data_IF_517029991813
#
_entry.id   IF_517029991813
#
_cell.length_a   1.000
_cell.length_b   1.000
_cell.length_c   1.000
_cell.angle_alpha   90.00
_cell.angle_beta   90.00
_cell.angle_gamma   90.00
#
_symmetry.space_group_name_H-M   'P 1'
#
loop_
_entity.id
_entity.type
_entity.pdbx_description
1 polymer ?
#
# COMPACT_ATOMS: atom_id res chain seq x y z
N UNK A 1 -4.21 10.43 19.95
CA UNK A 1 -3.38 9.51 19.88
C UNK A 1 -4.02 7.93 18.59
N UNK A 2 -4.88 7.05 19.55
CA UNK A 2 -5.70 6.33 18.76
C UNK A 2 -6.22 6.84 16.96
N UNK A 3 -6.39 7.67 17.24
CA UNK A 3 -7.69 8.54 15.89
C UNK A 3 -6.17 9.21 14.58
N UNK A 4 -5.20 9.05 15.24
CA UNK A 4 -4.01 9.68 14.06
C UNK A 4 -3.64 8.59 14.11
N UNK A 5 -3.06 7.16 14.34
CA UNK A 5 -2.93 6.35 13.78
C UNK A 5 -3.60 5.54 13.05
N UNK A 6 -5.23 5.66 12.88
CA UNK A 6 -6.40 5.09 12.18
C UNK A 6 -6.25 6.02 11.07
N UNK A 7 -6.01 7.46 11.06
CA UNK A 7 -5.96 7.96 9.76
C UNK A 7 -4.81 7.98 9.23
N UNK A 8 -3.50 7.87 9.67
CA UNK A 8 -2.18 7.49 8.71
C UNK A 8 -2.29 6.38 8.47
N UNK A 9 -2.86 5.03 8.73
CA UNK A 9 -2.93 3.66 8.23
C UNK A 9 -3.34 3.86 6.81
N UNK A 10 -4.33 4.65 6.46
CA UNK A 10 -4.57 4.90 5.19
C UNK A 10 -3.41 5.39 3.94
N UNK A 11 -2.90 6.54 4.26
CA UNK A 11 -1.42 6.68 3.83
C UNK A 11 0.19 6.28 4.08
N UNK A 12 -0.13 4.71 4.06
CA UNK A 12 0.61 3.36 4.74
C UNK A 12 0.63 2.23 4.38
N UNK A 13 0.23 1.56 3.45
CA UNK A 13 -0.98 0.51 3.33
C UNK A 13 0.26 -0.47 2.61
N UNK A 14 0.98 0.12 2.32
CA UNK A 14 2.81 -0.84 2.71
C UNK A 14 2.76 -1.69 3.77
N UNK A 15 2.61 -1.11 4.89
CA UNK A 15 2.58 -1.72 6.39
C UNK A 15 1.42 -2.79 6.75
N UNK A 16 0.18 -3.11 5.71
CA UNK A 16 -0.85 -3.08 5.79
C UNK A 16 -1.48 -4.52 4.36
N UNK A 17 -0.38 -4.80 3.77
CA UNK A 17 -0.60 -5.28 2.88
C UNK A 17 -0.20 -6.91 3.19
N UNK A 18 -0.89 -7.80 4.28
CA UNK A 18 -1.03 -8.94 4.78
C UNK A 18 -2.69 -9.54 5.09
N UNK A 19 -2.40 -10.64 4.68
CA UNK A 19 -3.85 -11.49 5.18
C UNK A 19 -4.35 -11.51 6.54
N UNK A 20 -3.50 -10.88 7.65
CA UNK A 20 -3.84 -10.93 9.11
C UNK A 20 -4.03 -9.29 9.55
N UNK A 21 -4.21 -8.61 8.22
CA UNK A 21 -4.78 -7.14 8.67
C UNK A 21 -5.75 -6.56 9.79
N UNK A 22 -6.81 -7.39 9.97
CA UNK A 22 -7.67 -7.41 10.54
C UNK A 22 -6.96 -7.68 12.37
N UNK A 23 -6.39 -8.77 12.52
CA UNK A 23 -5.91 -8.68 13.50
C UNK A 23 -4.56 -7.61 14.15
N UNK A 24 -3.72 -7.23 13.07
CA UNK A 24 -3.14 -6.45 13.23
C UNK A 24 -3.85 -5.20 13.99
N UNK A 25 -4.80 -4.98 12.93
CA UNK A 25 -5.63 -3.42 13.72
C UNK A 25 -6.44 -3.79 15.09
N UNK A 26 -6.72 -4.98 15.84
CA UNK A 26 -7.09 -5.41 16.57
C UNK A 26 -5.96 -5.49 17.70
N UNK A 27 -4.70 -5.70 17.31
CA UNK A 27 -3.58 -5.34 18.37
C UNK A 27 -2.95 -4.27 18.62
N UNK A 28 -3.30 -2.98 17.41
CA UNK A 28 -2.68 -1.76 17.56
C UNK A 28 -4.07 -1.15 18.46
N UNK A 29 -5.50 -1.33 18.21
CA UNK A 29 -6.29 -0.72 19.83
C UNK A 29 -5.93 -0.77 20.12
N UNK A 30 -5.67 -2.13 20.50
CA UNK A 30 -5.15 -2.99 22.52
C UNK A 30 -3.80 -2.40 23.20
N UNK A 31 -2.72 -1.74 22.10
CA UNK A 31 -2.00 -0.94 22.09
C UNK A 31 -2.28 -0.05 22.58
N UNK A 32 -3.33 0.76 22.16
CA UNK A 32 -4.10 2.35 21.97
C UNK A 32 -4.61 2.28 23.42
N UNK A 33 -5.44 1.52 23.82
CA UNK A 33 -6.29 1.43 25.31
C UNK A 33 -5.15 1.16 26.63
N UNK A 34 -3.83 0.36 26.03
CA UNK A 34 -3.20 0.19 27.07
C UNK A 34 -2.39 1.47 27.22
N UNK A 35 -1.54 2.53 26.35
CA UNK A 35 -1.20 3.52 26.83
C UNK A 35 -1.79 4.27 26.92
N UNK A 36 -3.39 4.58 26.87
CA UNK A 36 -4.17 5.89 27.52
C UNK A 36 -4.30 5.84 28.65
N UNK A 37 -4.53 4.08 29.20
CA UNK A 37 -4.84 3.59 30.67
C UNK A 37 -3.35 3.94 31.67
N UNK A 38 -2.10 4.15 30.95
CA UNK A 38 -0.91 4.60 31.79
C UNK A 38 -0.88 6.08 31.87
N UNK A 39 -1.18 7.14 31.05
CA UNK A 39 -1.22 8.46 31.23
C UNK A 39 -2.38 8.30 32.07
N UNK A 40 -3.93 8.35 31.59
CA UNK A 40 -5.01 8.36 32.39
C UNK A 40 -4.83 7.89 34.26
N UNK A 41 -3.71 6.58 34.21
CA UNK A 41 -3.39 6.38 35.93
C UNK A 41 -2.81 7.18 36.49
N UNK A 42 -1.77 7.53 35.59
CA UNK A 42 -0.73 8.69 35.82
C UNK A 42 -1.21 10.46 36.38
N UNK A 43 -2.58 10.51 35.33
CA UNK A 43 -2.89 11.88 35.61
C UNK A 43 -4.10 11.77 36.77
N UNK A 44 -4.55 10.77 37.14
CA UNK A 44 -5.38 10.42 38.60
C UNK A 44 -4.76 9.89 39.87
N UNK A 45 -3.48 10.50 39.62
CA UNK A 45 -2.33 10.25 40.67
C UNK A 45 -2.72 8.68 41.52
N UNK A 46 -2.92 7.48 40.57
CA UNK A 46 -3.08 5.99 41.08
C UNK A 46 -1.78 5.18 40.53
N UNK A 47 -0.91 6.04 40.32
CA UNK A 47 0.23 5.45 40.45
C UNK A 47 0.58 4.93 38.72
N UNK A 48 2.38 4.43 38.59
CA UNK A 48 2.54 4.09 37.31
C UNK A 48 2.34 2.54 37.14
N UNK A 49 1.09 2.06 35.74
CA UNK A 49 1.07 1.19 35.70
C UNK A 49 1.56 0.84 34.46
N UNK A 50 3.05 0.47 35.15
CA UNK A 50 3.89 -0.26 33.83
C UNK A 50 3.74 -1.37 33.07
N UNK A 51 2.90 -2.36 33.84
CA UNK A 51 2.49 -3.39 32.77
C UNK A 51 2.15 -3.01 31.23
N UNK A 52 1.19 -1.90 31.10
CA UNK A 52 1.14 -1.57 29.72
C UNK A 52 2.07 -1.19 29.14
N UNK A 53 3.21 -1.21 29.46
CA UNK A 53 4.48 -1.20 28.29
C UNK A 53 4.70 -2.52 27.94
N UNK A 54 4.89 -3.69 28.85
CA UNK A 54 4.35 -4.75 28.64
C UNK A 54 3.48 -5.32 27.73
N UNK A 55 2.61 -5.07 27.39
CA UNK A 55 1.56 -5.20 26.57
C UNK A 55 1.49 -4.53 25.51
N UNK A 56 2.05 -3.23 25.27
CA UNK A 56 2.67 -2.73 24.07
C UNK A 56 3.85 -3.42 23.36
N UNK A 57 4.94 -3.34 24.05
CA UNK A 57 5.64 -4.60 23.50
C UNK A 57 5.55 -5.63 22.83
N UNK A 58 4.70 -6.44 23.76
CA UNK A 58 4.26 -8.19 23.34
C UNK A 58 3.21 -7.75 22.08
N UNK A 59 2.48 -6.49 22.05
CA UNK A 59 1.66 -6.07 20.63
C UNK A 59 2.65 -6.12 19.62
N UNK A 60 3.77 -5.12 19.52
CA UNK A 60 4.60 -4.63 18.93
C UNK A 60 5.12 -5.71 18.47
N UNK A 61 6.10 -6.78 18.98
CA UNK A 61 6.05 -8.12 18.60
C UNK A 61 5.32 -9.08 17.78
N UNK A 62 4.28 -9.02 18.35
CA UNK A 62 3.15 -9.61 17.53
C UNK A 62 2.86 -9.58 16.05
N UNK A 63 3.11 -8.06 15.62
CA UNK A 63 2.77 -7.64 14.60
C UNK A 63 4.47 -7.45 14.07
N UNK A 64 5.29 -7.60 14.06
CA UNK A 64 6.65 -7.68 13.57
C UNK A 64 6.43 -9.30 13.24
N UNK A 65 6.12 -10.49 13.75
CA UNK A 65 6.15 -12.08 13.62
C UNK A 65 4.59 -12.05 12.72
N UNK A 66 3.83 -11.28 12.62
CA UNK A 66 2.37 -11.26 11.16
C UNK A 66 2.86 -10.92 10.38
N UNK A 67 3.87 -10.03 10.18
CA UNK A 67 4.38 -9.47 9.09
C UNK A 67 5.54 -10.18 8.61
N UNK A 68 6.36 -11.13 9.22
CA UNK A 68 7.23 -12.06 8.61
C UNK A 68 6.71 -13.26 7.86
N UNK A 69 5.00 -13.37 7.73
CA UNK A 69 4.81 -14.08 6.40
C UNK A 69 4.72 -13.56 5.40
N UNK A 70 5.31 -13.52 4.46
CA UNK A 70 5.17 -13.10 3.03
C UNK A 70 3.66 -13.24 2.29
N UNK A 71 3.30 -12.56 2.12
CA UNK A 71 1.95 -13.54 1.17
C UNK A 71 2.68 -13.59 0.07
N UNK A 72 2.26 -14.53 -0.89
CA UNK A 72 3.00 -14.91 -2.01
C UNK A 72 2.64 -14.06 -2.61
N UNK A 73 3.77 -13.34 -3.58
CA UNK A 73 3.02 -13.08 -4.90
C UNK A 73 2.39 -13.96 -5.66
N UNK A 74 0.88 -13.18 -6.36
CA UNK A 74 0.33 -14.02 -6.82
C UNK A 74 1.15 -15.09 -7.77
N UNK A 75 0.17 -16.11 -7.97
CA UNK A 75 1.27 -16.96 -8.36
C UNK A 75 1.59 -16.89 -9.91
N UNK A 76 2.85 -16.80 -10.64
CA UNK A 76 3.42 -15.84 -11.64
C UNK A 76 2.76 -17.13 -12.63
N UNK A 77 1.67 -16.82 -13.54
CA UNK A 77 1.05 -17.55 -14.82
C UNK A 77 1.88 -17.58 -15.59
N UNK A 78 2.46 -18.77 -15.98
CA UNK A 78 3.61 -18.85 -16.75
C UNK A 78 3.02 -18.49 -17.61
N UNK A 79 3.30 -17.03 -18.25
CA UNK A 79 2.83 -16.80 -19.76
C UNK A 79 4.36 -16.78 -20.30
N UNK A 80 4.70 -18.25 -20.50
CA UNK A 80 5.91 -18.19 -21.56
C UNK A 80 5.26 -17.45 -22.52
N UNK A 81 6.07 -16.59 -23.33
CA UNK A 81 6.57 -15.96 -24.66
C UNK A 81 5.05 -14.90 -25.26
N UNK A 82 4.64 -14.46 -24.03
CA UNK A 82 4.77 -12.99 -24.82
C UNK A 82 5.51 -11.78 -25.23
N UNK A 83 5.43 -11.64 -26.32
CA UNK A 83 6.79 -10.52 -26.89
C UNK A 83 6.36 -9.35 -25.89
N UNK A 84 7.36 -8.96 -25.44
CA UNK A 84 7.91 -7.70 -24.42
C UNK A 84 6.92 -6.63 -24.52
N UNK A 85 6.90 -6.44 -26.32
CA UNK A 85 6.54 -5.40 -26.98
C UNK A 85 5.09 -5.49 -26.51
N UNK A 86 4.08 -6.46 -26.74
CA UNK A 86 2.39 -6.63 -27.09
C UNK A 86 2.24 -6.47 -25.84
N UNK A 87 3.00 -6.86 -24.43
CA UNK A 87 2.53 -6.81 -23.21
C UNK A 87 2.67 -5.79 -22.65
N UNK A 88 4.20 -4.87 -22.89
CA UNK A 88 4.17 -3.57 -22.34
C UNK A 88 3.29 -2.41 -23.19
N UNK A 89 2.36 -2.68 -24.50
CA UNK A 89 1.96 -1.97 -24.93
C UNK A 89 0.27 -1.80 -24.04
N UNK A 90 -0.17 -3.28 -23.69
CA UNK A 90 -1.00 -3.00 -23.44
C UNK A 90 -1.17 -3.01 -21.78
N UNK A 91 0.31 -2.90 -20.94
CA UNK A 91 0.55 -2.59 -19.81
C UNK A 91 0.46 -0.60 -20.10
N UNK A 92 0.95 -0.04 -20.91
CA UNK A 92 0.97 1.44 -21.42
C UNK A 92 -0.51 1.39 -21.31
N UNK A 93 -1.20 1.09 -22.37
CA UNK A 93 -2.52 1.44 -21.85
C UNK A 93 -3.69 1.70 -20.54
N UNK A 94 -2.97 0.34 -19.96
CA UNK A 94 -3.76 0.48 -18.47
C UNK A 94 -3.45 1.46 -17.93
N UNK A 95 -1.78 2.05 -17.75
CA UNK A 95 -1.08 3.31 -17.16
C UNK A 95 -1.69 4.70 -17.64
N UNK A 96 -1.99 4.62 -19.05
CA UNK A 96 -2.69 6.19 -19.94
C UNK A 96 -3.90 5.96 -19.28
N UNK A 97 -5.01 4.90 -19.19
CA UNK A 97 -6.18 5.06 -18.97
C UNK A 97 -6.66 5.04 -17.27
N UNK A 98 -5.77 4.62 -16.32
CA UNK A 98 -6.17 4.68 -14.92
C UNK A 98 -5.10 5.37 -14.32
N UNK A 99 -4.60 5.81 -14.65
CA UNK A 99 -3.32 6.62 -13.77
C UNK A 99 -3.07 7.88 -14.22
N UNK A 100 -2.53 8.43 -15.42
CA UNK A 100 -2.03 9.40 -16.15
C UNK A 100 -2.95 10.90 -15.64
N UNK A 101 -4.61 10.45 -15.71
CA UNK A 101 -5.32 11.68 -15.67
C UNK A 101 -4.81 12.25 -14.23
N UNK A 102 -4.09 11.57 -13.52
CA UNK A 102 -3.92 12.58 -11.99
C UNK A 102 -1.92 12.57 -12.14
N UNK A 103 -1.78 11.62 -12.66
CA UNK A 103 0.00 11.59 -13.27
C UNK A 103 0.60 12.53 -14.17
N UNK A 104 0.11 13.17 -14.81
CA UNK A 104 0.31 14.01 -16.23
C UNK A 104 1.07 15.00 -16.00
N UNK A 105 1.46 15.58 -16.59
CA UNK A 105 2.39 17.07 -16.15
C UNK A 105 1.53 18.01 -16.36
N UNK A 106 0.06 17.80 -17.13
CA UNK A 106 -0.66 18.62 -16.46
C UNK A 106 -2.13 17.73 -16.39
N UNK A 107 -2.24 17.92 -14.96
CA UNK A 107 -3.17 16.79 -14.81
C UNK A 107 -4.35 17.48 -14.88
N UNK A 108 -5.41 16.44 -15.31
CA UNK A 108 -6.56 16.72 -15.82
C UNK A 108 -7.55 16.14 -14.70
N UNK A 109 -7.15 15.60 -13.36
CA UNK A 109 -8.08 15.19 -12.16
C UNK A 109 -8.62 16.80 -11.54
N UNK A 110 -10.19 16.60 -11.02
CA UNK A 110 -10.74 17.66 -10.75
C UNK A 110 -9.59 17.77 -8.98
N UNK A 111 -9.48 18.87 -8.67
CA UNK A 111 -8.57 18.85 -6.97
C UNK A 111 -7.38 18.49 -7.40
N UNK A 112 -6.20 17.82 -8.40
CA UNK A 112 -4.96 17.72 -8.79
C UNK A 112 -4.19 18.61 -9.74
N UNK A 113 -4.08 19.90 -9.02
CA UNK A 113 -3.18 20.56 -9.91
C UNK A 113 -1.54 20.37 -10.70
N UNK A 114 -0.89 19.59 -9.36
CA UNK A 114 0.54 18.90 -10.30
C UNK A 114 0.37 17.56 -9.60
N UNK A 115 0.98 16.52 -10.47
CA UNK A 115 1.10 15.32 -10.29
C UNK A 115 1.52 14.85 -9.08
N UNK A 116 0.61 13.90 -7.92
CA UNK A 116 1.69 13.69 -6.73
C UNK A 116 2.59 13.26 -6.49
N UNK A 117 3.83 13.83 -5.43
CA UNK A 117 4.90 13.59 -5.10
C UNK A 117 5.84 13.58 -6.98
N UNK A 118 5.37 14.57 -7.40
CA UNK A 118 5.55 15.34 -9.18
C UNK A 118 6.06 13.64 -10.28
N UNK A 119 5.15 12.50 -9.59
CA UNK A 119 5.75 11.57 -10.40
C UNK A 119 4.45 11.49 -11.62
N UNK A 120 5.18 11.46 -12.80
CA UNK A 120 4.69 11.62 -14.20
C UNK A 120 4.27 10.00 -14.94
N UNK A 121 3.41 9.55 -15.70
CA UNK A 121 3.11 8.64 -16.29
C UNK A 121 2.59 8.92 -17.66
N UNK A 122 3.09 9.37 -18.67
CA UNK A 122 2.45 10.12 -19.64
C UNK A 122 2.99 9.26 -21.13
N UNK A 123 4.31 8.88 -20.59
CA UNK A 123 5.03 8.50 -22.03
C UNK A 123 5.81 7.16 -21.04
N UNK A 124 6.01 6.45 -22.37
CA UNK A 124 6.52 4.63 -22.62
C UNK A 124 7.76 4.70 -21.34
N UNK A 125 8.86 5.86 -21.76
CA UNK A 125 10.14 5.82 -20.62
C UNK A 125 9.33 6.29 -18.98
N UNK A 126 8.36 7.09 -19.22
CA UNK A 126 7.78 7.57 -17.67
C UNK A 126 7.52 6.14 -16.95
N UNK A 127 6.86 5.05 -17.68
CA UNK A 127 5.98 4.22 -17.06
C UNK A 127 7.18 3.36 -16.71
N UNK A 128 8.50 2.93 -17.49
CA UNK A 128 9.41 2.18 -17.16
C UNK A 128 10.43 2.89 -16.10
N UNK A 129 10.76 4.27 -16.22
CA UNK A 129 11.16 4.56 -14.57
C UNK A 129 10.63 4.90 -13.44
N UNK A 130 9.30 4.60 -13.51
CA UNK A 130 8.33 4.79 -12.27
C UNK A 130 7.61 3.36 -11.98
N UNK A 131 8.63 2.45 -12.58
CA UNK A 131 7.77 0.72 -12.21
C UNK A 131 8.01 0.03 -11.39
N UNK A 132 8.92 0.50 -10.28
CA UNK A 132 8.85 0.19 -9.06
C UNK A 132 7.77 0.68 -8.40
N UNK A 133 7.28 2.00 -8.24
CA UNK A 133 6.25 2.39 -7.77
C UNK A 133 5.07 2.27 -8.49
N UNK A 134 4.85 1.71 -9.74
CA UNK A 134 3.67 1.05 -9.92
C UNK A 134 3.41 -0.15 -9.56
N UNK A 135 4.39 -0.51 -9.38
CA UNK A 135 4.07 -2.00 -8.72
C UNK A 135 3.79 -1.71 -7.29
N UNK A 136 4.26 -1.02 -6.66
CA UNK A 136 4.02 -0.82 -4.97
C UNK A 136 2.79 0.08 -4.98
N UNK A 137 2.28 0.69 -5.40
CA UNK A 137 1.27 1.11 -5.28
C UNK A 137 -0.05 0.33 -6.19
N UNK A 138 0.20 0.19 -7.38
CA UNK A 138 -1.24 -0.46 -7.96
C UNK A 138 -1.57 -2.06 -7.88
N UNK A 139 -0.39 -2.97 -7.64
CA UNK A 139 -0.22 -4.25 -7.54
C UNK A 139 0.05 -4.53 -5.82
N UNK A 140 1.09 -4.85 -5.40
CA UNK A 140 1.38 -5.23 -4.15
C UNK A 140 0.39 -4.32 -3.07
N UNK A 141 0.08 -2.89 -2.92
CA UNK A 141 -0.77 -1.82 -2.18
C UNK A 141 -2.04 -2.13 -2.47
N UNK A 142 -2.44 -2.20 -3.68
CA UNK A 142 -3.50 -1.51 -3.91
C UNK A 142 -4.22 0.41 -3.63
N UNK A 143 -3.23 0.59 -3.31
CA UNK A 143 -3.67 2.12 -3.47
C UNK A 143 -3.82 2.84 -4.38
N UNK A 144 -3.19 2.87 -5.64
CA UNK A 144 -4.23 3.45 -6.59
C UNK A 144 -4.55 2.33 -7.72
N UNK A 145 -5.87 2.87 -8.56
CA UNK A 145 -6.07 4.55 -7.95
C UNK A 145 -6.95 4.66 -7.03
N UNK A 146 -6.55 5.59 -5.96
CA UNK A 146 -7.38 5.99 -4.67
C UNK A 146 -8.69 5.32 -4.42
N UNK A 147 -9.42 4.65 -3.88
CA UNK A 147 -10.77 4.05 -3.79
C UNK A 147 -10.95 3.44 -4.95
N UNK A 148 -10.19 3.12 -6.10
CA UNK A 148 -10.29 2.24 -7.86
C UNK A 148 -11.45 3.66 -8.31
N UNK A 149 -11.34 4.98 -8.18
CA UNK A 149 -12.01 5.59 -8.84
C UNK A 149 -12.07 5.55 -10.42
N UNK A 150 -10.89 4.80 -10.72
CA UNK A 150 -11.04 4.72 -12.48
C UNK A 150 -11.23 3.42 -12.78
N UNK A 151 -12.12 2.70 -11.69
CA UNK A 151 -12.26 0.81 -11.79
C UNK A 151 -11.17 0.43 -12.50
N UNK A 152 -10.00 0.11 -12.19
CA UNK A 152 -9.14 -0.79 -12.19
C UNK A 152 -9.41 -1.66 -11.95
N UNK A 153 -9.31 -3.13 -13.14
CA UNK A 153 -9.72 -4.39 -12.55
C UNK A 153 -8.43 -5.04 -11.96
N UNK A 154 -9.07 -6.01 -11.54
CA UNK A 154 -7.86 -7.30 -10.73
C UNK A 154 -7.32 -8.01 -12.13
N UNK A 155 -7.83 -7.98 -13.47
CA UNK A 155 -7.01 -8.90 -14.56
C UNK A 155 -5.80 -7.74 -14.73
N UNK A 156 -6.36 -6.49 -14.91
CA UNK A 156 -5.57 -5.51 -15.20
C UNK A 156 -4.21 -5.23 -14.05
N UNK A 157 -4.28 -5.73 -12.88
CA UNK A 157 -3.16 -5.57 -12.24
C UNK A 157 -2.45 -6.96 -11.93
N UNK A 158 -3.01 -8.00 -12.95
CA UNK A 158 -2.28 -9.22 -12.78
C UNK A 158 -1.69 -8.96 -14.18
N UNK A 159 -1.89 -8.30 -15.56
CA UNK A 159 -1.59 -8.06 -16.69
C UNK A 159 0.31 -6.91 -16.09
N UNK A 160 0.00 -6.16 -15.12
CA UNK A 160 1.34 -5.45 -14.42
C UNK A 160 2.29 -5.81 -14.04
N UNK A 161 1.81 -7.13 -12.85
CA UNK A 161 2.36 -7.71 -12.29
C UNK A 161 3.26 -8.93 -12.97
N UNK A 162 2.42 -9.42 -14.33
CA UNK A 162 3.21 -10.30 -14.91
C UNK A 162 4.45 -9.57 -15.81
N UNK A 163 4.35 -8.11 -16.49
CA UNK A 163 5.21 -7.60 -17.00
C UNK A 163 6.26 -7.22 -16.20
N UNK A 164 5.93 -6.93 -14.85
CA UNK A 164 7.38 -6.53 -14.25
C UNK A 164 8.13 -7.77 -13.48
N UNK A 165 7.46 -8.91 -13.40
CA UNK A 165 8.43 -10.33 -12.88
C UNK A 165 9.21 -10.43 -13.86
N UNK A 166 8.62 -10.20 -15.13
CA UNK A 166 9.08 -10.54 -16.50
C UNK A 166 10.57 -9.70 -17.16
N UNK A 167 10.08 -8.69 -16.47
CA UNK A 167 11.81 -7.38 -15.97
C UNK A 167 12.79 -7.92 -15.39
N UNK A 168 12.10 -8.14 -13.92
CA UNK A 168 13.41 -8.69 -13.13
C UNK A 168 14.14 -10.19 -13.31
N UNK A 169 13.55 -10.60 -14.03
CA UNK A 169 14.00 -11.93 -14.52
C UNK A 169 15.03 -12.14 -16.17
#
# INVERSE_FOLDING_TARGET
LPVLFLMIGNHYPMNFATQWNWVIVAVVIVMGVSIRHFFNSQHAGKGTPWWTWGVAAVGGLMILWLNSFPVGAPAAMQTSGLENDEVFVAVEDIVLSRCSMCHAEEPVWEGVPVPPLNVRLETPADILREASRIEAQSVLSRAMPPGNVTEMTEDERHLIAAWLAAREG
#
